data_IF_403428409458
#
_entry.id   IF_403428409458
#
_cell.length_a   1.000
_cell.length_b   1.000
_cell.length_c   1.000
_cell.angle_alpha   90.00
_cell.angle_beta   90.00
_cell.angle_gamma   90.00
#
_symmetry.space_group_name_H-M   'P 1'
#
loop_
_entity.id
_entity.type
_entity.pdbx_description
1 polymer ?
#
# COMPACT_ATOMS: atom_id res chain seq x y z
N UNK A 1 -35.54 -30.30 -27.89
CA UNK A 1 -35.44 -31.40 -27.27
C UNK A 1 -35.59 -32.95 -27.85
N UNK A 2 -35.85 -32.97 -29.42
CA UNK A 2 -36.60 -34.43 -29.62
C UNK A 2 -35.71 -35.07 -30.48
N UNK A 3 -34.43 -34.89 -30.57
CA UNK A 3 -33.19 -35.58 -31.41
C UNK A 3 -32.38 -36.67 -30.58
N UNK A 4 -31.87 -35.89 -29.57
CA UNK A 4 -30.92 -37.28 -28.81
C UNK A 4 -31.76 -38.05 -27.78
N UNK A 5 -32.90 -38.32 -27.70
CA UNK A 5 -33.59 -39.88 -26.90
C UNK A 5 -33.64 -40.94 -28.07
N UNK A 6 -33.06 -40.40 -29.46
CA UNK A 6 -33.19 -41.39 -30.60
C UNK A 6 -32.17 -41.77 -31.41
N UNK A 7 -31.04 -41.14 -30.33
CA UNK A 7 -29.54 -41.56 -30.67
C UNK A 7 -29.28 -42.77 -30.37
N UNK A 8 -28.69 -43.31 -31.81
CA UNK A 8 -28.75 -45.03 -31.90
C UNK A 8 -26.95 -45.39 -32.13
N UNK A 9 -26.60 -43.85 -33.30
CA UNK A 9 -25.30 -44.35 -33.97
C UNK A 9 -24.68 -42.95 -33.90
N UNK A 10 -23.60 -43.08 -34.20
CA UNK A 10 -22.32 -42.06 -34.20
C UNK A 10 -21.26 -42.59 -35.40
N UNK A 11 -21.10 -41.39 -36.37
CA UNK A 11 -20.38 -41.62 -37.35
C UNK A 11 -18.74 -40.58 -37.23
N UNK A 12 -17.76 -41.04 -37.09
CA UNK A 12 -16.95 -40.30 -36.71
C UNK A 12 -15.24 -40.39 -37.49
N UNK A 13 -14.88 -39.59 -38.40
CA UNK A 13 -14.02 -39.34 -39.13
C UNK A 13 -12.79 -39.36 -38.70
N UNK A 14 -12.27 -40.50 -38.30
CA UNK A 14 -10.28 -40.69 -37.53
C UNK A 14 -9.29 -40.33 -38.41
N UNK A 15 -8.34 -40.06 -38.30
CA UNK A 15 -7.32 -39.34 -38.92
C UNK A 15 -6.58 -40.31 -39.78
N UNK A 16 -6.72 -41.14 -38.79
CA UNK A 16 -5.93 -42.56 -39.39
C UNK A 16 -6.44 -43.90 -39.85
N UNK A 17 -7.38 -43.24 -39.51
CA UNK A 17 -8.68 -44.98 -39.66
C UNK A 17 -9.93 -44.69 -40.75
N UNK A 18 -9.91 -43.41 -40.97
CA UNK A 18 -11.23 -42.94 -42.14
C UNK A 18 -12.19 -42.90 -41.31
N UNK A 19 -13.71 -42.75 -42.25
CA UNK A 19 -15.04 -42.51 -41.40
C UNK A 19 -15.55 -44.31 -40.74
N UNK A 20 -16.09 -44.34 -39.63
CA UNK A 20 -16.23 -45.31 -38.98
C UNK A 20 -17.63 -45.14 -38.50
N UNK A 21 -18.72 -45.93 -38.79
CA UNK A 21 -19.74 -46.10 -37.77
C UNK A 21 -19.91 -47.09 -36.97
N UNK A 22 -20.26 -46.20 -35.50
CA UNK A 22 -20.60 -46.98 -34.48
C UNK A 22 -21.70 -47.03 -33.52
N UNK A 23 -22.21 -48.19 -33.65
CA UNK A 23 -23.51 -48.43 -32.58
C UNK A 23 -23.33 -48.59 -31.07
N UNK A 24 -23.43 -46.95 -30.82
CA UNK A 24 -23.25 -47.23 -29.07
C UNK A 24 -24.03 -47.78 -28.69
N UNK A 25 -25.53 -47.16 -29.18
CA UNK A 25 -26.54 -47.08 -28.37
C UNK A 25 -27.95 -47.94 -28.83
N UNK A 26 -27.19 -48.98 -29.85
CA UNK A 26 -27.89 -49.89 -29.98
C UNK A 26 -28.35 -51.24 -29.29
N UNK A 27 -29.49 -51.57 -28.37
CA UNK A 27 -29.22 -53.05 -27.69
C UNK A 27 -29.45 -54.01 -28.79
N UNK A 28 -28.99 -55.38 -29.19
CA UNK A 28 -29.58 -56.45 -29.30
C UNK A 28 -29.82 -57.54 -28.39
N UNK A 29 -31.04 -57.31 -27.88
CA UNK A 29 -31.86 -57.64 -27.23
C UNK A 29 -32.97 -58.79 -27.82
N UNK A 30 -32.81 -60.62 -27.86
CA UNK A 30 -33.53 -61.52 -28.74
C UNK A 30 -34.64 -60.55 -29.17
N UNK A 31 -35.31 -60.44 -29.15
CA UNK A 31 -36.89 -59.66 -30.05
C UNK A 31 -36.85 -58.53 -29.73
N UNK A 32 -36.00 -57.66 -30.07
CA UNK A 32 -36.63 -56.46 -30.31
C UNK A 32 -35.11 -54.65 -29.92
N UNK A 33 -34.88 -53.76 -31.17
CA UNK A 33 -33.74 -53.69 -31.35
C UNK A 33 -34.51 -52.29 -29.99
N UNK A 34 -33.74 -52.62 -29.37
CA UNK A 34 -33.86 -51.29 -28.13
C UNK A 34 -32.94 -50.32 -28.01
N UNK A 35 -33.06 -48.83 -28.12
CA UNK A 35 -32.25 -48.01 -27.93
C UNK A 35 -31.53 -48.37 -26.03
N UNK A 36 -30.31 -48.11 -25.82
CA UNK A 36 -29.88 -48.21 -24.41
C UNK A 36 -29.46 -46.66 -23.98
N UNK A 37 -29.77 -46.48 -23.14
CA UNK A 37 -29.65 -45.07 -22.53
C UNK A 37 -27.96 -44.82 -22.21
N UNK A 38 -27.03 -45.86 -22.22
CA UNK A 38 -25.70 -45.86 -21.79
C UNK A 38 -25.24 -47.29 -22.92
N UNK A 39 -23.74 -46.24 -23.25
CA UNK A 39 -22.97 -47.50 -24.10
C UNK A 39 -21.50 -47.29 -23.08
N UNK A 40 -20.78 -48.56 -22.99
CA UNK A 40 -19.33 -48.94 -22.39
C UNK A 40 -17.96 -48.97 -23.61
N UNK A 41 -17.57 -47.83 -23.49
CA UNK A 41 -16.15 -47.95 -24.39
C UNK A 41 -15.28 -48.30 -24.01
N UNK A 42 -14.96 -50.07 -23.81
CA UNK A 42 -13.37 -50.43 -23.17
C UNK A 42 -12.14 -50.91 -24.34
N UNK A 43 -11.42 -51.27 -24.41
CA UNK A 43 -10.18 -51.64 -25.29
C UNK A 43 -8.87 -51.48 -24.53
N UNK A 44 -8.14 -51.97 -25.15
CA UNK A 44 -6.75 -51.65 -24.89
C UNK A 44 -5.99 -50.45 -24.84
N UNK A 45 -4.71 -50.18 -24.32
CA UNK A 45 -3.97 -48.85 -24.54
C UNK A 45 -4.11 -49.03 -26.02
N UNK A 46 -4.18 -47.81 -26.73
CA UNK A 46 -3.43 -47.69 -27.93
C UNK A 46 -4.64 -47.65 -28.99
N UNK A 47 -6.29 -48.13 -28.10
CA UNK A 47 -7.49 -49.09 -28.72
C UNK A 47 -8.27 -47.39 -29.45
N UNK A 48 -7.52 -46.23 -29.08
CA UNK A 48 -8.29 -44.96 -29.86
C UNK A 48 -9.53 -44.65 -28.82
N UNK A 49 -9.36 -44.92 -27.82
CA UNK A 49 -10.68 -44.81 -26.56
C UNK A 49 -10.55 -43.08 -26.28
N UNK A 50 -9.24 -42.30 -26.30
CA UNK A 50 -8.85 -41.34 -26.43
C UNK A 50 -9.67 -40.20 -27.82
N UNK A 51 -9.47 -40.95 -28.78
CA UNK A 51 -8.80 -40.46 -29.84
C UNK A 51 -11.25 -40.36 -30.12
N UNK A 52 -11.77 -41.66 -29.67
CA UNK A 52 -13.06 -41.21 -29.62
C UNK A 52 -13.58 -40.05 -29.04
N UNK A 53 -13.10 -39.87 -27.76
CA UNK A 53 -13.59 -39.46 -26.98
C UNK A 53 -13.21 -37.48 -26.96
N UNK A 54 -12.14 -37.36 -27.52
CA UNK A 54 -11.37 -35.87 -28.47
C UNK A 54 -12.34 -35.47 -29.72
N UNK A 55 -13.03 -36.63 -30.30
CA UNK A 55 -13.85 -36.65 -31.79
C UNK A 55 -15.24 -35.95 -31.16
N UNK A 56 -15.67 -36.40 -30.27
CA UNK A 56 -17.02 -35.98 -29.33
C UNK A 56 -16.74 -34.52 -29.28
N UNK A 57 -15.77 -34.00 -28.45
CA UNK A 57 -15.55 -32.80 -27.59
C UNK A 57 -15.46 -31.63 -28.62
N UNK A 58 -15.07 -31.58 -29.70
CA UNK A 58 -15.42 -30.84 -30.92
C UNK A 58 -16.21 -31.33 -31.98
N UNK A 59 -17.49 -31.61 -31.95
CA UNK A 59 -18.31 -32.58 -33.28
C UNK A 59 -17.87 -31.70 -34.29
N UNK A 60 -16.79 -31.86 -35.13
CA UNK A 60 -16.84 -30.90 -36.77
C UNK A 60 -17.44 -31.65 -37.78
N UNK A 61 -17.25 -31.46 -38.59
CA UNK A 61 -17.60 -32.24 -40.25
C UNK A 61 -17.69 -33.50 -40.51
N UNK A 62 -16.86 -33.73 -39.30
CA UNK A 62 -16.32 -35.73 -39.50
C UNK A 62 -17.18 -36.34 -38.77
N UNK A 63 -17.77 -35.72 -37.69
CA UNK A 63 -19.37 -35.67 -36.70
C UNK A 63 -20.24 -36.34 -37.14
N UNK A 64 -21.64 -37.69 -37.39
CA UNK A 64 -22.75 -37.34 -37.32
C UNK A 64 -23.67 -38.25 -36.65
N UNK A 65 -24.86 -38.20 -35.87
CA UNK A 65 -25.27 -38.62 -35.10
C UNK A 65 -26.62 -39.00 -36.49
N UNK A 66 -26.84 -41.00 -35.94
CA UNK A 66 -28.09 -41.39 -36.51
C UNK A 66 -28.85 -41.86 -35.42
N UNK A 67 -30.37 -42.06 -36.06
CA UNK A 67 -31.32 -42.95 -35.28
C UNK A 67 -31.35 -44.32 -36.06
N UNK A 68 -32.21 -45.24 -34.99
CA UNK A 68 -32.01 -46.45 -35.21
C UNK A 68 -32.28 -47.22 -36.72
N UNK A 69 -33.70 -46.22 -37.47
CA UNK A 69 -33.56 -46.05 -39.02
C UNK A 69 -32.53 -45.54 -39.89
N UNK A 70 -31.14 -44.77 -39.10
CA UNK A 70 -30.53 -44.76 -39.84
C UNK A 70 -30.52 -43.26 -40.49
N UNK A 71 -31.58 -42.59 -39.91
CA UNK A 71 -32.12 -40.94 -40.19
C UNK A 71 -30.78 -40.30 -39.35
N UNK A 72 -30.35 -39.50 -40.05
CA UNK A 72 -29.40 -38.27 -39.55
C UNK A 72 -30.31 -37.68 -38.44
N UNK A 73 -29.87 -37.19 -37.36
CA UNK A 73 -30.15 -36.60 -36.25
C UNK A 73 -28.89 -35.74 -36.32
N UNK A 74 -29.60 -34.23 -36.68
CA UNK A 74 -29.56 -33.31 -35.93
C UNK A 74 -29.18 -32.62 -34.69
N UNK A 75 -28.10 -32.68 -34.65
CA UNK A 75 -27.54 -32.29 -32.91
C UNK A 75 -27.04 -31.12 -33.14
N UNK A 76 -28.46 -29.99 -33.11
CA UNK A 76 -27.88 -28.97 -33.59
C UNK A 76 -27.30 -27.39 -32.73
N UNK A 77 -26.36 -28.36 -31.72
CA UNK A 77 -25.44 -27.46 -31.20
C UNK A 77 -24.80 -28.86 -30.28
N UNK A 78 -23.07 -28.62 -30.21
CA UNK A 78 -22.19 -29.38 -29.48
C UNK A 78 -22.45 -28.85 -28.25
N UNK A 79 -23.73 -28.04 -27.87
CA UNK A 79 -23.89 -27.94 -26.41
C UNK A 79 -24.58 -29.04 -25.69
N UNK A 80 -24.94 -29.87 -26.06
CA UNK A 80 -25.19 -31.17 -25.39
C UNK A 80 -24.63 -32.26 -25.42
N UNK A 81 -23.04 -32.05 -25.72
CA UNK A 81 -22.31 -32.93 -26.05
C UNK A 81 -21.12 -32.60 -24.45
N UNK A 82 -20.88 -32.98 -23.68
CA UNK A 82 -19.94 -33.03 -22.48
C UNK A 82 -19.19 -34.13 -22.39
N UNK A 83 -17.91 -33.75 -22.39
CA UNK A 83 -16.79 -34.95 -22.52
C UNK A 83 -16.06 -34.36 -21.33
N UNK A 84 -15.82 -35.14 -20.46
CA UNK A 84 -14.99 -35.74 -18.78
C UNK A 84 -13.54 -36.25 -19.66
N UNK A 85 -12.92 -36.11 -20.37
CA UNK A 85 -11.61 -36.81 -20.61
C UNK A 85 -10.10 -36.06 -19.76
N UNK A 86 -9.03 -36.89 -19.94
CA UNK A 86 -8.22 -36.67 -18.98
C UNK A 86 -7.96 -34.75 -19.38
N UNK A 87 -8.11 -34.18 -20.31
CA UNK A 87 -7.68 -33.09 -20.40
C UNK A 87 -8.71 -31.97 -19.15
N UNK A 88 -9.81 -32.01 -19.54
CA UNK A 88 -10.96 -31.82 -18.96
C UNK A 88 -10.62 -32.07 -17.10
N UNK A 89 -10.45 -33.39 -16.79
CA UNK A 89 -9.58 -33.23 -15.07
C UNK A 89 -8.73 -32.29 -15.10
N UNK A 90 -7.73 -32.37 -15.74
CA UNK A 90 -6.57 -31.50 -15.49
C UNK A 90 -6.73 -30.33 -15.31
N UNK A 91 -7.58 -29.47 -16.31
CA UNK A 91 -8.05 -27.87 -16.50
C UNK A 91 -9.09 -27.90 -15.37
N UNK A 92 -9.62 -28.42 -15.24
CA UNK A 92 -11.24 -28.07 -13.88
C UNK A 92 -10.94 -29.00 -12.77
N UNK A 93 -10.10 -29.85 -11.95
CA UNK A 93 -9.93 -30.17 -11.31
C UNK A 93 -8.41 -30.48 -10.33
N UNK A 94 -8.93 -29.74 -9.20
CA UNK A 94 -6.90 -29.32 -8.44
C UNK A 94 -7.56 -29.77 -7.14
N UNK A 95 -6.16 -30.39 -6.56
CA UNK A 95 -6.26 -30.90 -5.07
C UNK A 95 -5.41 -30.08 -4.14
N UNK A 96 -6.43 -29.34 -3.30
CA UNK A 96 -6.35 -28.18 -2.74
C UNK A 96 -5.74 -28.85 -0.97
N UNK A 97 -4.74 -28.67 -0.68
CA UNK A 97 -4.12 -29.06 0.92
C UNK A 97 -2.85 -29.22 1.17
N UNK A 98 -2.56 -28.16 2.42
CA UNK A 98 -0.95 -28.27 2.46
C UNK A 98 -1.07 -29.19 3.73
N UNK A 99 -0.13 -30.42 4.07
CA UNK A 99 0.39 -31.42 4.95
C UNK A 99 -0.81 -31.93 5.96
N UNK A 100 -1.49 -31.45 6.13
CA UNK A 100 -2.55 -31.85 7.83
C UNK A 100 -3.93 -32.07 6.85
N UNK A 101 -4.30 -31.89 6.02
CA UNK A 101 -5.87 -31.79 5.43
C UNK A 101 -6.23 -32.70 4.18
N UNK A 102 -7.15 -33.55 4.43
CA UNK A 102 -7.76 -34.25 3.43
C UNK A 102 -7.74 -33.42 1.61
N UNK A 103 -6.97 -34.17 0.76
CA UNK A 103 -6.78 -32.58 -0.32
C UNK A 103 -8.94 -32.66 -0.95
N UNK A 104 -8.96 -31.26 -0.78
CA UNK A 104 -10.67 -30.72 -1.06
C UNK A 104 -9.92 -30.83 -3.00
N UNK A 105 -11.01 -31.48 -3.77
CA UNK A 105 -11.00 -31.57 -4.76
C UNK A 105 -12.53 -30.39 -5.40
N UNK A 106 -11.30 -29.03 -6.16
CA UNK A 106 -12.35 -27.82 -6.33
C UNK A 106 -12.66 -28.24 -7.92
N UNK A 107 -13.79 -27.72 -8.54
CA UNK A 107 -14.36 -27.90 -9.47
C UNK A 107 -14.72 -26.67 -10.43
N UNK A 108 -14.33 -26.14 -11.39
CA UNK A 108 -14.42 -25.46 -12.49
C UNK A 108 -13.78 -24.37 -11.86
N UNK A 109 -14.91 -23.25 -12.12
CA UNK A 109 -14.85 -21.82 -11.66
C UNK A 109 -14.13 -21.89 -10.16
N UNK A 110 -14.19 -22.36 -9.37
CA UNK A 110 -14.25 -22.29 -7.67
C UNK A 110 -12.52 -22.47 -7.69
N UNK A 111 -11.48 -22.88 -9.05
CA UNK A 111 -10.38 -22.71 -8.90
C UNK A 111 -9.71 -21.37 -9.25
N UNK A 112 -10.25 -20.73 -10.16
CA UNK A 112 -10.03 -19.42 -10.60
C UNK A 112 -10.14 -18.25 -9.49
N UNK A 113 -11.49 -18.51 -8.25
CA UNK A 113 -11.51 -17.99 -6.98
C UNK A 113 -10.36 -18.53 -6.03
N UNK A 114 -9.94 -19.27 -6.06
CA UNK A 114 -9.08 -20.10 -4.86
C UNK A 114 -7.63 -19.50 -5.53
N UNK A 115 -7.06 -19.04 -6.83
CA UNK A 115 -6.01 -18.33 -7.54
C UNK A 115 -5.88 -17.10 -6.93
N UNK A 116 -6.90 -16.54 -7.09
CA UNK A 116 -7.52 -15.29 -6.54
C UNK A 116 -7.23 -14.44 -4.93
N UNK A 117 -7.72 -15.52 -4.51
CA UNK A 117 -7.69 -15.73 -2.76
C UNK A 117 -6.11 -16.08 -2.22
N UNK A 118 -5.23 -16.60 -3.27
CA UNK A 118 -3.89 -17.01 -2.58
C UNK A 118 -2.95 -16.02 -3.21
N UNK A 119 -3.37 -15.42 -4.22
CA UNK A 119 -2.62 -14.34 -4.84
C UNK A 119 -2.85 -13.14 -3.61
N UNK A 120 -4.08 -12.53 -3.53
CA UNK A 120 -4.30 -11.28 -2.27
C UNK A 120 -3.76 -11.67 -0.80
N UNK A 121 -4.00 -13.15 -0.52
CA UNK A 121 -3.00 -13.54 0.39
C UNK A 121 -1.55 -13.26 0.85
N UNK A 122 -0.80 -13.58 -0.31
CA UNK A 122 0.35 -13.49 -0.58
C UNK A 122 0.52 -11.53 -0.56
N UNK A 123 0.27 -11.27 -1.45
CA UNK A 123 -0.22 -9.61 -1.82
C UNK A 123 -0.31 -8.51 0.29
N UNK A 124 -1.20 -9.77 1.06
CA UNK A 124 -1.56 -8.87 2.37
C UNK A 124 -0.37 -9.17 3.33
N UNK A 125 0.17 -10.44 2.58
CA UNK A 125 1.48 -10.84 3.83
C UNK A 125 2.48 -9.67 3.56
N UNK A 126 2.99 -9.01 2.24
CA UNK A 126 4.26 -9.00 1.74
C UNK A 126 3.55 -7.06 2.38
N UNK A 127 2.64 -6.75 1.86
CA UNK A 127 2.08 -5.36 2.45
C UNK A 127 2.22 -5.03 4.06
N UNK A 128 2.02 -6.18 4.79
CA UNK A 128 2.26 -6.47 6.26
C UNK A 128 3.66 -6.19 6.88
N UNK A 129 4.42 -6.96 6.12
CA UNK A 129 5.70 -6.90 6.48
C UNK A 129 6.46 -5.43 5.68
N UNK A 130 5.94 -4.92 4.91
CA UNK A 130 6.46 -3.58 4.55
C UNK A 130 5.73 -2.34 5.73
N UNK A 131 4.47 -2.51 6.07
CA UNK A 131 4.40 -2.05 7.02
C UNK A 131 4.63 -1.62 8.24
N UNK A 132 4.83 -2.98 8.85
CA UNK A 132 6.39 -3.14 10.04
C UNK A 132 7.04 -2.64 9.93
N UNK A 133 7.95 -2.47 8.77
CA UNK A 133 9.37 -2.36 8.56
C UNK A 133 9.37 -0.59 9.10
N UNK A 134 8.37 -0.12 7.68
CA UNK A 134 7.73 0.97 7.86
C UNK A 134 8.25 1.90 9.53
N UNK A 135 6.98 1.27 10.18
CA UNK A 135 6.78 1.95 11.17
C UNK A 135 7.90 1.37 12.39
N UNK A 136 8.65 0.57 12.05
CA UNK A 136 9.93 0.70 13.19
C UNK A 136 11.13 1.87 12.73
N UNK A 137 11.21 2.28 11.35
CA UNK A 137 11.71 3.13 10.86
C UNK A 137 11.33 4.39 11.53
N UNK A 138 10.04 4.91 11.42
CA UNK A 138 9.18 6.44 11.80
C UNK A 138 9.62 5.83 14.04
N UNK A 139 9.37 4.82 14.15
CA UNK A 139 9.50 4.74 15.17
C UNK A 139 11.24 5.20 16.11
N UNK A 140 12.21 4.77 15.15
CA UNK A 140 13.78 4.87 15.74
C UNK A 140 13.99 6.25 14.97
N UNK A 141 13.10 7.14 14.29
CA UNK A 141 13.91 8.36 13.51
C UNK A 141 12.75 9.53 14.76
N UNK A 142 11.77 9.25 15.38
CA UNK A 142 11.29 9.77 16.29
C UNK A 142 12.21 10.10 17.41
N UNK A 143 12.62 8.89 17.91
CA UNK A 143 13.70 8.40 19.17
C UNK A 143 15.00 9.58 19.09
N UNK A 144 15.17 9.27 17.97
CA UNK A 144 16.74 9.96 17.04
C UNK A 144 16.27 11.98 17.39
N UNK A 145 15.30 11.90 16.98
CA UNK A 145 14.55 13.47 17.01
C UNK A 145 14.72 13.70 18.40
N UNK A 146 14.09 12.74 19.06
CA UNK A 146 13.77 13.68 20.45
C UNK A 146 14.91 13.41 21.20
N UNK A 147 15.88 12.81 20.88
CA UNK A 147 17.47 12.36 21.52
C UNK A 147 18.10 13.72 21.15
N UNK A 148 18.09 13.96 19.89
CA UNK A 148 18.57 15.58 19.50
C UNK A 148 18.14 16.46 19.88
N UNK A 149 16.60 16.62 20.11
CA UNK A 149 16.38 17.91 20.96
C UNK A 149 16.53 18.07 22.48
N UNK A 150 17.01 16.69 23.01
CA UNK A 150 17.09 16.95 24.38
C UNK A 150 19.16 17.64 24.76
N UNK A 151 19.77 16.45 23.75
CA UNK A 151 21.09 17.37 23.33
C UNK A 151 21.10 18.78 23.12
N UNK A 152 20.71 19.13 22.00
CA UNK A 152 20.06 20.52 21.97
C UNK A 152 20.14 21.59 22.82
N UNK A 153 18.96 21.27 23.45
CA UNK A 153 18.82 21.54 25.19
C UNK A 153 19.84 21.92 25.95
N UNK A 154 20.58 20.57 26.07
CA UNK A 154 21.32 20.65 27.21
C UNK A 154 22.57 21.53 26.86
N UNK A 155 22.82 21.60 25.85
CA UNK A 155 23.85 22.78 24.87
C UNK A 155 23.88 23.67 25.40
N UNK A 156 22.25 24.23 25.05
CA UNK A 156 22.20 25.49 25.00
C UNK A 156 22.05 25.79 26.53
N UNK A 157 21.13 25.04 27.65
CA UNK A 157 21.35 25.13 29.29
C UNK A 157 22.97 25.51 29.84
N UNK A 158 24.00 24.46 29.02
CA UNK A 158 25.20 24.68 29.57
C UNK A 158 24.96 23.40 30.79
N UNK A 159 26.13 22.90 30.77
CA UNK A 159 26.65 21.66 32.24
C UNK A 159 26.65 22.01 33.46
N UNK A 160 26.93 23.47 33.74
CA UNK A 160 26.90 24.14 34.83
C UNK A 160 26.17 25.80 34.98
N UNK A 161 26.09 26.11 36.39
CA UNK A 161 25.54 27.33 36.37
C UNK A 161 27.32 28.10 36.09
N UNK A 162 28.50 27.60 36.09
CA UNK A 162 29.66 28.00 36.13
C UNK A 162 30.11 27.94 34.69
N UNK A 163 29.31 27.89 34.02
CA UNK A 163 29.82 27.39 32.28
C UNK A 163 29.23 28.55 31.96
N UNK A 164 30.86 29.48 31.63
CA UNK A 164 30.22 31.10 31.08
C UNK A 164 30.16 31.17 29.87
N UNK A 165 30.12 29.50 29.01
CA UNK A 165 29.83 30.06 27.48
C UNK A 165 28.26 29.56 27.01
N UNK A 166 27.39 29.35 27.85
CA UNK A 166 26.08 28.96 27.66
C UNK A 166 25.26 29.81 26.96
N UNK A 167 24.18 29.39 26.20
CA UNK A 167 23.59 30.25 25.80
C UNK A 167 21.94 30.83 26.78
N UNK A 168 22.00 30.36 28.06
CA UNK A 168 21.14 30.14 28.86
C UNK A 168 21.86 31.50 30.30
N UNK A 169 23.01 31.15 30.25
CA UNK A 169 24.25 31.85 30.93
C UNK A 169 24.67 33.11 30.39
N UNK A 170 24.34 33.27 29.07
CA UNK A 170 25.06 34.77 28.29
C UNK A 170 23.23 35.40 28.66
N UNK A 171 22.47 34.85 28.17
CA UNK A 171 20.79 35.47 28.21
C UNK A 171 20.61 36.06 30.14
N UNK A 172 21.16 35.29 30.94
CA UNK A 172 21.24 35.26 32.21
C UNK A 172 22.14 37.02 31.98
N UNK A 173 23.90 37.17 32.09
CA UNK A 173 23.95 37.82 32.20
C UNK A 173 24.31 39.57 31.47
N UNK A 174 23.11 39.16 30.52
CA UNK A 174 22.51 40.16 29.94
C UNK A 174 21.53 40.81 30.39
N UNK A 175 20.51 40.27 30.44
CA UNK A 175 19.17 40.13 31.37
C UNK A 175 18.73 40.29 33.15
N UNK A 176 19.60 39.65 33.73
CA UNK A 176 19.75 39.65 35.38
C UNK A 176 18.88 38.35 35.10
N UNK A 177 18.04 37.58 34.42
CA UNK A 177 17.58 36.86 34.74
C UNK A 177 17.63 35.49 33.63
N UNK A 178 17.27 33.94 33.59
CA UNK A 178 17.43 32.45 33.31
C UNK A 178 16.33 32.79 31.97
N UNK A 179 16.27 32.90 30.63
CA UNK A 179 15.35 33.01 29.86
C UNK A 179 15.27 31.41 29.58
N UNK A 180 13.67 30.60 29.75
CA UNK A 180 13.50 29.57 29.28
C UNK A 180 13.69 28.86 27.77
N UNK A 181 14.17 27.96 27.92
CA UNK A 181 14.94 27.09 26.14
C UNK A 181 12.87 26.85 26.15
N UNK A 182 12.82 27.66 24.83
CA UNK A 182 11.63 27.18 23.74
C UNK A 182 11.84 26.82 22.69
N UNK A 183 10.47 25.76 22.26
CA UNK A 183 10.52 25.66 20.73
C UNK A 183 11.26 26.62 19.60
N UNK A 184 10.88 28.19 19.64
CA UNK A 184 11.08 29.53 19.10
C UNK A 184 12.51 29.52 18.97
N UNK A 185 13.11 29.32 20.18
CA UNK A 185 14.52 29.56 20.52
C UNK A 185 15.13 28.51 19.63
N UNK A 186 15.00 27.20 20.49
CA UNK A 186 15.57 26.13 19.32
C UNK A 186 15.36 26.21 17.76
N UNK A 187 14.62 26.71 17.11
CA UNK A 187 14.31 27.09 15.67
C UNK A 187 14.90 28.43 15.85
N UNK A 188 15.06 29.44 16.15
CA UNK A 188 15.89 30.00 15.62
C UNK A 188 17.49 29.95 15.68
N UNK A 189 17.96 29.02 16.51
CA UNK A 189 19.35 28.58 16.65
C UNK A 189 19.56 27.40 15.53
N UNK A 190 18.30 27.24 15.22
CA UNK A 190 18.56 25.81 13.97
C UNK A 190 18.62 26.97 12.54
N UNK A 191 18.41 28.12 12.57
CA UNK A 191 17.71 28.70 11.72
C UNK A 191 18.87 29.57 11.39
N UNK A 192 19.77 29.74 12.09
CA UNK A 192 20.72 30.72 12.53
C UNK A 192 22.24 29.90 11.54
N UNK A 193 21.99 28.40 11.07
CA UNK A 193 23.01 28.10 10.80
C UNK A 193 24.77 27.81 11.57
N UNK A 194 25.43 27.33 11.04
CA UNK A 194 26.70 27.28 10.91
C UNK A 194 27.46 28.77 11.10
N UNK A 195 27.89 29.59 11.84
CA UNK A 195 28.43 30.80 11.66
C UNK A 195 30.06 30.13 10.81
N UNK A 196 29.98 31.14 9.79
CA UNK A 196 31.14 30.96 8.58
C UNK A 196 32.44 31.79 9.88
N UNK A 197 32.46 32.31 11.22
CA UNK A 197 33.47 32.76 11.52
C UNK A 197 33.68 31.90 12.95
N UNK A 198 35.18 31.91 13.16
CA UNK A 198 35.93 31.36 14.26
C UNK A 198 35.00 31.73 15.55
N UNK A 199 34.93 30.86 16.01
CA UNK A 199 34.66 30.71 17.72
C UNK A 199 34.84 32.10 18.43
N UNK A 200 36.24 32.41 18.48
CA UNK A 200 36.99 33.58 19.40
C UNK A 200 36.30 34.93 18.65
N UNK A 201 36.59 34.58 17.61
CA UNK A 201 35.48 35.74 16.60
C UNK A 201 34.18 36.57 16.84
N UNK A 202 33.68 35.49 17.12
CA UNK A 202 32.21 35.27 17.41
C UNK A 202 32.20 35.89 19.19
N UNK A 203 32.69 34.85 20.04
CA UNK A 203 32.95 35.65 20.97
C UNK A 203 33.53 37.28 21.47
N UNK A 204 34.97 37.64 20.37
CA UNK A 204 35.25 38.95 20.96
C UNK A 204 33.79 40.14 20.46
N UNK A 205 33.29 39.32 19.45
CA UNK A 205 32.34 41.13 19.04
C UNK A 205 31.16 40.40 19.97
N UNK A 206 30.88 39.31 20.70
CA UNK A 206 29.39 39.08 21.78
C UNK A 206 30.04 40.53 23.59
N UNK A 207 31.22 40.27 23.18
CA UNK A 207 31.95 41.03 24.75
C UNK A 207 31.65 42.49 24.60
N UNK A 208 32.49 42.93 23.26
CA UNK A 208 32.54 44.15 22.58
C UNK A 208 30.32 45.23 22.46
N UNK A 209 29.95 43.62 22.06
CA UNK A 209 28.65 44.51 21.97
C UNK A 209 27.69 44.73 23.70
N UNK A 210 28.14 43.73 24.32
CA UNK A 210 27.74 43.58 25.86
C UNK A 210 28.23 44.91 26.87
N UNK A 211 29.73 45.01 26.49
CA UNK A 211 30.26 46.13 26.96
C UNK A 211 29.40 47.85 26.55
N UNK A 212 28.97 47.84 25.19
CA UNK A 212 28.50 48.86 24.73
C UNK A 212 27.21 48.85 24.85
N UNK A 213 26.46 48.08 25.45
CA UNK A 213 24.76 47.96 25.84
C UNK A 213 24.58 48.67 27.54
N UNK A 214 26.13 48.06 28.15
CA UNK A 214 25.82 48.57 29.80
C UNK A 214 26.33 49.54 29.63
N UNK A 215 27.15 50.09 28.44
CA UNK A 215 27.43 51.96 28.80
C UNK A 215 26.66 52.64 28.22
N UNK A 216 25.65 52.38 27.44
CA UNK A 216 23.89 53.01 27.08
C UNK A 216 22.96 53.06 28.68
N UNK A 217 23.16 51.86 29.07
CA UNK A 217 22.35 51.80 30.48
C UNK A 217 22.59 52.51 31.01
N UNK A 218 23.58 52.62 31.99
CA UNK A 218 24.31 53.27 32.52
C UNK A 218 24.34 55.44 32.56
N UNK A 219 23.41 55.59 31.51
CA UNK A 219 23.46 57.14 31.22
C UNK A 219 24.64 58.19 31.40
N UNK A 220 26.00 56.98 31.43
CA UNK A 220 26.91 57.98 31.75
C UNK A 220 27.69 58.69 29.86
N UNK A 221 27.41 58.38 28.91
CA UNK A 221 27.40 59.07 27.88
C UNK A 221 26.61 60.12 27.10
N UNK A 222 25.63 60.47 27.98
CA UNK A 222 24.78 62.15 27.28
C UNK A 222 25.74 63.10 28.67
N UNK A 223 26.55 63.91 28.55
CA UNK A 223 27.05 64.60 29.60
C UNK A 223 25.83 66.28 29.23
N UNK A 224 24.57 65.51 29.40
CA UNK A 224 23.21 66.23 29.58
C UNK A 224 23.50 67.18 30.72
N UNK A 225 23.65 68.31 31.04
CA UNK A 225 23.66 69.04 32.30
C UNK A 225 22.18 69.89 31.85
N UNK A 226 21.06 69.56 32.02
CA UNK A 226 19.79 70.51 31.82
C UNK A 226 19.93 71.74 32.12
N UNK A 227 19.41 72.88 31.35
CA UNK A 227 19.11 74.11 31.58
C UNK A 227 19.11 74.45 32.86
N UNK A 228 20.03 75.30 33.34
CA UNK A 228 20.57 75.62 35.02
C UNK A 228 19.18 76.88 35.20
N UNK A 229 18.51 77.24 34.54
CA UNK A 229 17.46 78.30 34.77
C UNK A 229 16.17 77.74 34.00
N UNK A 230 15.27 77.25 35.12
CA UNK A 230 13.49 76.83 34.39
C UNK A 230 13.47 78.47 34.61
N UNK A 231 12.92 79.43 34.04
CA UNK A 231 11.98 80.32 34.21
C UNK A 231 10.85 80.36 34.97
N UNK A 232 10.40 80.31 36.42
CA UNK A 232 9.40 80.45 36.45
C UNK A 232 7.88 80.73 35.65
N UNK A 233 7.11 79.81 35.26
CA UNK A 233 6.49 80.55 34.88
C UNK A 233 5.38 81.16 35.43
N UNK A 234 4.67 82.48 35.44
CA UNK A 234 3.71 83.18 36.01
C UNK A 234 2.36 82.29 35.67
N UNK A 235 2.25 81.37 36.12
CA UNK A 235 0.69 80.72 35.93
C UNK A 235 -0.50 82.19 36.39
N UNK A 236 -0.35 83.01 37.19
CA UNK A 236 -1.36 83.61 37.68
C UNK A 236 -1.39 85.06 36.84
N UNK A 237 -0.17 85.39 35.57
CA UNK A 237 -0.98 86.57 34.59
C UNK A 237 -1.11 85.90 33.85
N UNK A 238 -0.68 84.39 33.19
CA UNK A 238 -1.49 83.54 32.24
C UNK A 238 -2.54 83.48 32.80
N UNK A 239 -3.14 83.23 33.85
CA UNK A 239 -4.83 83.14 34.16
C UNK A 239 -5.23 84.31 33.90
N UNK A 240 -4.80 85.28 34.15
CA UNK A 240 -5.09 86.63 34.24
C UNK A 240 -5.52 87.27 32.76
N UNK A 241 -4.78 86.84 31.82
CA UNK A 241 -5.04 86.86 30.53
C UNK A 241 -5.87 86.30 29.99
N UNK A 242 -6.01 85.13 30.47
CA UNK A 242 -7.31 84.03 29.75
C UNK A 242 -8.65 84.73 30.32
N UNK A 243 -9.09 84.99 31.26
CA UNK A 243 -10.11 85.83 31.98
C UNK A 243 -10.73 87.22 31.24
N UNK A 244 -9.69 87.99 30.61
CA UNK A 244 -9.78 89.02 30.06
C UNK A 244 -9.97 88.70 28.42
N UNK A 245 -9.91 87.33 28.38
CA UNK A 245 -10.49 86.95 26.41
C UNK A 245 -11.95 86.58 26.45
N UNK A 246 -12.82 86.92 27.55
CA UNK A 246 -14.15 86.75 27.14
C UNK A 246 -15.28 88.00 27.83
#
# INVERSE_FOLDING_TARGET
MQGISKLASIEVDFKHVGTQLIPLFLSTSNQSSSIGRAAIVYGKNGAGKSSLARALKEPTSGFRAFDRDNRPLDLQDASDIHVFDESFINENVRQVGHEKLNPVILLGEQVDHQEEIEEKEKTLSQLNNSHRNIEKKVSNRNKALENAKTRLTQSLKGSSDSEEGSWANRAFALHGKKKKITDTVRKAVIELGKPDTSLEAVASEFEQAKTKLSQSESREVDNYSGPQFIPSLDIAGARHAIEKID
#
